data_IF_894530502771
#
_entry.id   IF_894530502771
#
_cell.length_a   1.000
_cell.length_b   1.000
_cell.length_c   1.000
_cell.angle_alpha   90.00
_cell.angle_beta   90.00
_cell.angle_gamma   90.00
#
_symmetry.space_group_name_H-M   'P 1'
#
loop_
_entity.id
_entity.type
_entity.pdbx_description
1 polymer ?
#
# COMPACT_ATOMS: atom_id res chain seq x y z
N UNK A 1 -42.50 17.23 -58.62
CA UNK A 1 -40.97 18.02 -58.53
C UNK A 1 -41.21 18.57 -57.29
N UNK A 2 -39.57 18.33 -56.23
CA UNK A 2 -39.24 18.81 -54.95
C UNK A 2 -39.35 20.14 -54.87
N UNK A 3 -39.91 20.50 -53.69
CA UNK A 3 -39.54 21.59 -53.27
C UNK A 3 -39.50 22.19 -51.64
N UNK A 4 -38.25 22.41 -51.12
CA UNK A 4 -37.88 22.86 -49.65
C UNK A 4 -38.98 23.91 -49.04
N UNK A 5 -39.17 23.95 -48.19
CA UNK A 5 -39.53 25.24 -47.49
C UNK A 5 -39.65 25.29 -45.67
N UNK A 6 -38.51 26.11 -44.98
CA UNK A 6 -38.56 26.22 -43.97
C UNK A 6 -39.68 25.28 -42.63
N UNK A 7 -38.15 26.04 -41.88
CA UNK A 7 -37.94 25.46 -39.92
C UNK A 7 -38.10 27.06 -39.27
N UNK A 8 -38.93 27.63 -38.56
CA UNK A 8 -39.59 28.45 -37.87
C UNK A 8 -38.61 28.24 -36.69
N UNK A 9 -37.87 29.20 -35.76
CA UNK A 9 -36.75 29.50 -34.64
C UNK A 9 -38.08 29.58 -33.54
N UNK A 10 -37.63 28.73 -32.31
CA UNK A 10 -39.01 29.28 -31.57
C UNK A 10 -37.89 29.49 -30.18
N UNK A 11 -37.41 30.33 -30.01
CA UNK A 11 -37.13 30.71 -28.46
C UNK A 11 -37.94 30.32 -27.23
N UNK A 12 -37.41 29.58 -26.24
CA UNK A 12 -38.00 28.88 -25.27
C UNK A 12 -37.60 29.24 -23.93
N UNK A 13 -38.68 30.15 -23.30
CA UNK A 13 -38.72 31.02 -22.17
C UNK A 13 -38.15 29.89 -20.73
N UNK A 14 -37.63 30.26 -19.83
CA UNK A 14 -36.93 29.60 -18.75
C UNK A 14 -38.35 29.48 -17.62
N UNK A 15 -39.02 28.81 -17.13
CA UNK A 15 -39.66 28.37 -16.10
C UNK A 15 -38.62 28.11 -14.54
N UNK A 16 -38.31 29.19 -13.65
CA UNK A 16 -37.86 28.41 -12.35
C UNK A 16 -38.82 28.17 -11.33
N UNK A 17 -38.84 26.90 -11.05
CA UNK A 17 -40.01 26.21 -10.02
C UNK A 17 -39.05 26.56 -8.62
N UNK A 18 -39.99 27.39 -7.66
CA UNK A 18 -39.21 27.48 -6.50
C UNK A 18 -39.98 26.28 -5.98
N UNK A 19 -39.47 25.43 -5.05
CA UNK A 19 -39.36 24.32 -4.08
C UNK A 19 -39.76 24.80 -2.42
N UNK A 20 -40.65 24.78 -1.81
CA UNK A 20 -40.35 25.55 -0.52
C UNK A 20 -40.07 23.97 0.28
N UNK A 21 -39.54 24.35 1.52
CA UNK A 21 -38.68 23.38 1.84
C UNK A 21 -39.92 22.71 2.73
N UNK A 22 -40.23 20.79 3.00
CA UNK A 22 -40.86 20.18 3.73
C UNK A 22 -40.34 20.64 5.32
N UNK A 23 -41.20 20.77 6.53
CA UNK A 23 -40.69 20.45 7.77
C UNK A 23 -40.56 19.57 8.35
N UNK A 24 -39.59 18.59 8.71
CA UNK A 24 -39.66 17.10 9.46
C UNK A 24 -38.71 16.00 8.77
N UNK A 25 -37.60 16.55 8.61
CA UNK A 25 -36.71 15.35 8.11
C UNK A 25 -35.63 16.00 9.24
N UNK A 26 -35.71 15.42 11.03
CA UNK A 26 -34.45 15.08 11.53
C UNK A 26 -33.17 14.79 10.71
N UNK A 27 -33.10 14.90 10.20
CA UNK A 27 -31.58 14.26 9.59
C UNK A 27 -31.15 13.49 10.47
N UNK A 28 -30.90 11.75 9.94
CA UNK A 28 -30.23 10.90 11.11
C UNK A 28 -28.39 11.60 11.27
N UNK A 29 -27.65 11.99 11.86
CA UNK A 29 -26.63 12.56 11.42
C UNK A 29 -25.68 11.26 11.03
N UNK A 30 -25.47 10.91 9.95
CA UNK A 30 -24.73 9.50 9.69
C UNK A 30 -23.32 9.68 10.81
N UNK A 31 -24.02 8.10 11.11
CA UNK A 31 -22.94 7.48 11.91
C UNK A 31 -21.49 7.61 11.50
N UNK A 32 -21.15 8.20 12.32
CA UNK A 32 -19.52 8.94 12.31
C UNK A 32 -18.49 7.80 11.05
N UNK A 33 -18.26 8.61 10.08
CA UNK A 33 -17.50 8.07 9.20
C UNK A 33 -16.18 6.90 10.01
N UNK A 34 -16.04 6.22 8.95
CA UNK A 34 -15.39 5.12 9.90
C UNK A 34 -14.24 5.89 10.28
N UNK A 35 -13.45 5.58 11.68
CA UNK A 35 -12.87 6.68 12.40
C UNK A 35 -11.36 5.49 12.55
N UNK A 36 -11.22 5.01 11.13
CA UNK A 36 -10.24 4.41 11.17
C UNK A 36 -9.29 4.44 9.87
N UNK A 37 -8.45 5.64 10.41
CA UNK A 37 -7.07 6.07 9.25
C UNK A 37 -6.14 4.93 8.96
N UNK A 38 -5.62 5.08 8.45
CA UNK A 38 -4.09 4.02 8.01
C UNK A 38 -3.41 4.98 7.77
N UNK A 39 -2.34 4.76 7.28
CA UNK A 39 -1.10 5.25 7.12
C UNK A 39 -0.28 4.26 5.64
N UNK A 40 0.21 4.90 5.02
CA UNK A 40 0.83 3.72 3.58
C UNK A 40 2.27 4.66 3.56
N UNK A 41 3.43 3.61 3.75
CA UNK A 41 5.20 3.41 3.85
C UNK A 41 5.35 3.10 3.14
N UNK A 42 6.44 4.03 2.05
CA UNK A 42 7.36 2.88 0.81
C UNK A 42 8.22 3.03 1.84
N UNK A 43 8.64 2.13 2.65
CA UNK A 43 10.05 2.01 3.61
C UNK A 43 11.19 0.85 3.15
N UNK A 44 11.04 0.05 2.05
CA UNK A 44 11.74 -0.66 1.46
C UNK A 44 12.54 -0.63 0.32
N UNK A 45 11.58 -0.15 -0.73
CA UNK A 45 12.28 -0.16 -2.16
C UNK A 45 11.96 0.96 -3.22
N UNK A 46 12.49 1.50 -3.48
CA UNK A 46 12.30 2.47 -4.50
C UNK A 46 12.25 2.36 -6.15
N UNK A 47 11.51 1.31 -6.96
CA UNK A 47 11.78 1.00 -8.11
C UNK A 47 12.01 2.49 -9.61
N UNK A 48 12.00 3.64 -8.88
CA UNK A 48 12.09 4.92 -9.93
C UNK A 48 13.37 5.08 -10.17
N UNK A 49 13.85 4.87 -8.91
CA UNK A 49 15.74 5.24 -8.76
C UNK A 49 16.42 4.50 -8.09
N UNK A 50 16.74 2.79 -8.87
CA UNK A 50 16.82 1.78 -8.08
C UNK A 50 18.42 1.92 -7.56
N UNK A 51 18.52 1.45 -6.41
CA UNK A 51 19.84 1.25 -5.33
C UNK A 51 19.48 0.53 -4.46
N UNK A 52 18.42 -0.73 -4.00
CA UNK A 52 18.86 -1.86 -3.21
C UNK A 52 17.53 -1.42 -2.22
N UNK A 53 17.66 -1.71 -0.98
CA UNK A 53 16.98 -1.71 0.27
C UNK A 53 17.19 0.42 0.28
N UNK A 54 15.74 1.12 0.24
CA UNK A 54 15.90 2.26 0.39
C UNK A 54 16.68 2.65 1.58
N UNK A 55 17.90 4.20 1.56
CA UNK A 55 19.04 4.08 2.46
C UNK A 55 17.87 5.03 3.52
N UNK A 56 17.22 5.70 3.57
CA UNK A 56 16.15 6.15 3.94
C UNK A 56 14.98 5.37 4.52
N UNK A 57 14.95 4.35 4.91
CA UNK A 57 13.75 3.20 4.97
C UNK A 57 14.25 2.14 6.12
N UNK A 58 12.91 1.57 6.37
CA UNK A 58 13.34 0.69 7.55
C UNK A 58 13.30 -0.53 6.89
N UNK A 59 14.36 -1.33 5.85
CA UNK A 59 15.05 -1.95 5.30
C UNK A 59 16.27 -1.94 4.62
N UNK A 60 16.69 -0.63 5.69
CA UNK A 60 17.90 -0.31 4.78
C UNK A 60 19.07 -1.28 5.70
N UNK A 61 20.21 -1.84 5.27
CA UNK A 61 21.33 -2.29 5.64
C UNK A 61 22.25 -1.52 6.68
N UNK A 62 23.01 -2.31 7.59
CA UNK A 62 23.66 -1.04 8.13
C UNK A 62 25.23 -1.14 7.42
N UNK A 63 25.67 0.31 7.55
CA UNK A 63 26.36 0.49 6.57
C UNK A 63 25.77 1.18 5.61
N UNK A 64 24.77 1.10 5.17
CA UNK A 64 23.80 1.87 3.62
C UNK A 64 23.24 2.87 3.89
N UNK A 65 22.89 3.18 5.32
CA UNK A 65 21.91 3.74 5.87
C UNK A 65 21.86 5.27 5.55
N UNK A 66 21.23 6.24 5.34
CA UNK A 66 21.66 7.55 5.28
C UNK A 66 21.82 8.49 6.80
N UNK A 67 22.39 8.90 6.82
CA UNK A 67 22.81 9.36 8.75
C UNK A 67 22.04 8.49 10.21
N UNK A 68 21.83 7.31 9.50
CA UNK A 68 21.71 6.38 10.84
C UNK A 68 22.68 4.99 10.86
N UNK A 69 22.67 4.24 11.67
CA UNK A 69 23.34 2.76 11.63
C UNK A 69 22.69 1.61 11.25
N UNK A 70 21.17 1.93 11.19
CA UNK A 70 20.26 0.31 10.89
C UNK A 70 19.14 1.07 10.67
N UNK A 71 18.61 0.41 9.77
CA UNK A 71 16.85 1.38 9.38
C UNK A 71 15.59 1.00 10.38
N UNK A 72 16.27 -0.16 11.33
CA UNK A 72 15.79 0.08 12.70
C UNK A 72 14.87 1.34 13.33
N UNK A 73 16.05 2.08 13.60
CA UNK A 73 15.98 3.26 13.82
C UNK A 73 14.83 4.17 13.31
N UNK A 74 14.56 4.17 11.63
CA UNK A 74 13.38 4.23 10.95
C UNK A 74 12.22 3.75 12.04
N UNK A 75 11.99 1.93 12.09
CA UNK A 75 11.07 1.75 12.08
C UNK A 75 10.34 2.06 13.58
N UNK A 76 11.61 2.78 14.54
CA UNK A 76 11.16 2.77 16.14
C UNK A 76 10.35 4.04 15.93
N UNK A 77 11.08 5.00 15.18
CA UNK A 77 10.65 6.42 15.13
C UNK A 77 9.06 6.69 14.44
N UNK A 78 9.00 5.85 13.14
CA UNK A 78 8.07 6.29 12.10
C UNK A 78 6.63 5.51 13.10
N UNK A 79 6.77 4.07 13.64
CA UNK A 79 6.18 3.57 14.68
C UNK A 79 5.16 4.71 15.48
N UNK A 80 6.39 5.12 16.08
CA UNK A 80 5.81 5.62 17.41
C UNK A 80 5.20 7.49 16.76
N UNK A 81 5.58 7.79 15.46
CA UNK A 81 4.85 8.80 15.29
C UNK A 81 3.70 8.59 14.65
N UNK A 82 3.27 7.47 13.79
CA UNK A 82 1.98 6.51 13.66
C UNK A 82 1.07 6.73 14.47
N UNK A 83 1.45 6.56 15.43
CA UNK A 83 0.98 6.21 16.70
C UNK A 83 -0.15 7.44 17.00
N UNK A 84 0.70 8.37 17.03
CA UNK A 84 0.56 9.81 17.53
C UNK A 84 -0.59 10.73 16.86
N UNK A 85 -0.10 9.88 14.80
CA UNK A 85 -1.67 10.42 14.32
C UNK A 85 -2.65 9.90 14.78
N UNK A 86 -2.79 8.89 15.94
CA UNK A 86 -4.46 7.84 16.12
C UNK A 86 -4.68 7.05 14.73
N UNK A 87 -3.46 7.01 13.88
CA UNK A 87 -3.75 5.34 13.10
C UNK A 87 -3.33 4.32 13.31
N UNK A 88 -4.32 3.48 13.03
CA UNK A 88 -4.15 2.44 13.20
C UNK A 88 -3.65 0.98 12.48
N UNK A 89 -3.79 1.43 11.02
CA UNK A 89 -3.20 0.50 9.81
C UNK A 89 -2.29 1.15 9.77
N UNK A 90 -0.57 0.66 9.05
CA UNK A 90 0.13 0.45 8.15
C UNK A 90 -0.06 -0.51 7.16
N UNK A 91 0.21 0.62 5.99
CA UNK A 91 0.28 -0.18 4.70
C UNK A 91 2.34 -0.12 4.22
N UNK A 92 2.73 -1.09 3.97
CA UNK A 92 3.99 -1.41 4.09
C UNK A 92 4.75 -2.74 3.54
N UNK A 93 5.62 -2.26 3.16
CA UNK A 93 6.30 -3.35 1.83
C UNK A 93 7.30 -4.35 2.70
N UNK A 94 6.76 -5.69 2.63
CA UNK A 94 7.60 -6.78 2.95
C UNK A 94 8.46 -7.70 1.44
N UNK A 95 9.34 -6.92 1.40
CA UNK A 95 10.37 -7.67 0.26
C UNK A 95 10.69 -9.05 -0.23
N UNK A 96 10.24 -9.79 -0.90
CA UNK A 96 10.78 -11.42 -1.34
C UNK A 96 12.26 -11.15 -1.19
N UNK A 97 12.75 -10.31 -2.48
CA UNK A 97 14.26 -10.14 -2.71
C UNK A 97 14.75 -10.16 -1.07
N UNK A 98 14.53 -9.25 -0.13
CA UNK A 98 15.09 -9.50 1.20
C UNK A 98 14.67 -10.44 2.22
N UNK A 99 13.57 -11.28 2.12
CA UNK A 99 13.31 -12.03 3.24
C UNK A 99 13.82 -13.50 2.63
N UNK A 100 14.00 -13.73 0.97
CA UNK A 100 14.24 -14.99 0.48
C UNK A 100 15.41 -14.68 -0.23
N UNK A 101 16.98 -14.63 0.45
CA UNK A 101 17.59 -13.97 -0.25
C UNK A 101 18.64 -15.40 -1.37
N UNK A 102 18.10 -16.47 -0.97
CA UNK A 102 18.51 -17.84 -1.77
C UNK A 102 16.95 -18.98 -1.69
N UNK A 103 16.75 -19.09 -2.56
CA UNK A 103 15.45 -20.27 -2.80
C UNK A 103 15.50 -21.05 -1.33
N UNK A 104 14.65 -21.10 -0.80
CA UNK A 104 14.30 -21.78 0.54
C UNK A 104 14.60 -21.48 1.43
N UNK A 105 16.08 -20.22 1.99
CA UNK A 105 16.76 -19.86 2.74
C UNK A 105 16.19 -17.81 3.40
N UNK A 106 14.86 -18.15 4.32
CA UNK A 106 14.60 -17.19 5.03
C UNK A 106 15.45 -16.38 5.71
N UNK A 107 15.64 -14.73 5.98
CA UNK A 107 16.19 -13.93 6.85
C UNK A 107 14.55 -12.85 7.23
N UNK A 108 14.04 -13.53 7.99
CA UNK A 108 13.24 -13.13 8.66
C UNK A 108 13.35 -11.77 9.88
N UNK A 109 14.59 -11.42 9.77
CA UNK A 109 14.78 -10.94 11.43
C UNK A 109 14.12 -9.80 11.43
N UNK A 110 14.64 -8.97 10.20
CA UNK A 110 14.05 -7.50 10.05
C UNK A 110 12.37 -7.43 9.89
N UNK A 111 11.48 -8.66 8.88
CA UNK A 111 10.18 -8.58 9.43
C UNK A 111 9.54 -8.69 10.82
N UNK A 112 10.71 -9.63 11.61
CA UNK A 112 10.12 -10.10 12.66
C UNK A 112 10.33 -9.11 13.58
N UNK A 113 11.05 -8.35 13.36
CA UNK A 113 11.51 -7.01 14.29
C UNK A 113 10.16 -5.62 14.02
N UNK A 114 10.00 -5.63 12.86
CA UNK A 114 9.21 -4.84 12.01
C UNK A 114 7.88 -4.89 12.51
N UNK A 115 6.76 -6.40 12.74
CA UNK A 115 6.06 -6.86 13.11
C UNK A 115 5.87 -6.42 14.69
N UNK A 116 6.87 -6.68 15.51
CA UNK A 116 7.01 -6.89 16.90
C UNK A 116 7.22 -4.98 17.33
N UNK A 117 7.26 -4.26 16.41
CA UNK A 117 7.58 -2.81 16.61
C UNK A 117 5.78 -2.28 16.43
N UNK A 118 5.12 -2.59 15.39
CA UNK A 118 4.08 -2.38 15.18
C UNK A 118 3.13 -2.79 15.95
N UNK A 119 3.37 -4.12 16.54
CA UNK A 119 2.17 -4.73 17.43
C UNK A 119 2.41 -3.92 18.69
N UNK A 120 3.59 -3.75 19.17
CA UNK A 120 3.58 -2.49 20.76
C UNK A 120 2.84 -1.64 20.63
N UNK A 121 2.80 -0.83 19.44
CA UNK A 121 1.42 -0.03 19.70
C UNK A 121 0.59 -0.16 18.82
N UNK A 122 0.25 -1.29 18.95
CA UNK A 122 -1.49 -1.99 18.58
C UNK A 122 -2.14 -1.19 17.30
N UNK A 123 -0.71 -1.39 16.33
CA UNK A 123 -1.12 -0.83 14.76
C UNK A 123 -0.98 -2.06 14.28
N UNK A 124 -2.34 -2.79 13.22
CA UNK A 124 -2.53 -3.37 12.35
C UNK A 124 -1.87 -2.92 11.07
N UNK A 125 -1.05 -4.24 10.68
CA UNK A 125 -0.69 -4.53 9.47
C UNK A 125 -1.20 -4.15 7.92
N UNK A 126 -0.91 -3.80 7.28
CA UNK A 126 -0.93 -3.96 5.78
C UNK A 126 0.03 -4.61 5.05
N UNK A 127 0.66 -5.79 4.48
CA UNK A 127 1.31 -6.19 4.70
C UNK A 127 1.65 -6.71 2.90
N UNK A 128 2.54 -5.55 1.67
CA UNK A 128 2.68 -5.71 0.86
C UNK A 128 3.82 -6.87 0.46
N UNK A 129 3.34 -8.16 -0.33
CA UNK A 129 4.56 -8.74 -0.96
C UNK A 129 4.34 -9.10 -2.06
N UNK A 130 5.64 -8.34 -2.15
CA UNK A 130 6.37 -8.00 -3.62
C UNK A 130 7.99 -8.20 -3.52
N UNK A 131 8.93 -7.97 -4.91
CA UNK A 131 10.21 -7.47 -5.28
C UNK A 131 10.94 -8.95 -5.24
N UNK A 132 10.72 -9.54 -6.81
CA UNK A 132 11.03 -11.03 -7.04
C UNK A 132 12.85 -10.75 -6.69
N UNK A 133 13.27 -12.22 -5.84
CA UNK A 133 15.00 -11.85 -6.01
C UNK A 133 15.55 -12.27 -7.23
N UNK A 134 17.26 -12.21 -7.02
CA UNK A 134 17.50 -12.82 -8.08
C UNK A 134 17.72 -14.24 -8.26
N UNK A 135 17.53 -15.20 -7.63
CA UNK A 135 17.43 -16.03 -8.21
C UNK A 135 15.98 -16.46 -8.52
N UNK A 136 14.82 -16.29 -8.49
CA UNK A 136 13.91 -16.06 -9.36
C UNK A 136 12.86 -15.10 -10.57
N UNK A 137 14.00 -14.02 -10.92
CA UNK A 137 14.21 -13.50 -11.93
C UNK A 137 15.37 -12.61 -12.30
N UNK A 138 15.60 -11.88 -13.13
CA UNK A 138 16.55 -10.55 -13.21
C UNK A 138 16.36 -9.31 -12.60
N UNK A 139 15.73 -9.04 -11.90
CA UNK A 139 15.35 -7.20 -11.64
C UNK A 139 14.32 -7.79 -10.28
N UNK A 140 14.35 -7.07 -9.27
CA UNK A 140 12.89 -6.58 -8.20
C UNK A 140 11.49 -6.45 -9.14
N UNK A 141 11.48 -6.25 -10.37
CA UNK A 141 9.78 -6.11 -11.03
C UNK A 141 9.68 -7.10 -11.87
N UNK A 142 10.72 -8.05 -12.01
CA UNK A 142 10.32 -9.26 -12.87
C UNK A 142 9.34 -10.06 -12.31
N UNK A 143 8.26 -10.13 -13.39
CA UNK A 143 7.32 -11.19 -12.87
C UNK A 143 7.80 -12.68 -12.29
N UNK A 144 7.67 -12.93 -11.31
CA UNK A 144 8.11 -14.36 -10.77
C UNK A 144 7.01 -15.15 -11.45
N UNK A 145 7.37 -17.00 -10.97
CA UNK A 145 7.21 -18.14 -12.00
C UNK A 145 6.33 -18.15 -10.62
N UNK A 146 4.80 -18.15 -10.85
CA UNK A 146 3.77 -18.29 -9.75
C UNK A 146 3.94 -19.29 -8.57
N UNK A 147 4.85 -20.39 -8.65
CA UNK A 147 4.83 -21.46 -7.95
C UNK A 147 5.80 -20.77 -6.62
N UNK A 148 6.76 -20.01 -7.13
CA UNK A 148 8.20 -19.62 -6.60
C UNK A 148 7.13 -18.49 -5.63
N UNK A 149 6.38 -17.29 -6.00
CA UNK A 149 5.86 -16.18 -5.20
C UNK A 149 4.82 -16.68 -4.19
N UNK A 150 4.28 -18.32 -4.41
CA UNK A 150 2.85 -18.86 -4.16
C UNK A 150 3.66 -19.91 -3.13
N UNK A 151 4.77 -20.34 -3.21
CA UNK A 151 5.69 -20.77 -1.90
C UNK A 151 6.05 -19.76 -0.84
N UNK A 152 6.79 -18.65 -1.39
CA UNK A 152 7.31 -17.31 -0.11
C UNK A 152 6.34 -16.78 0.30
N UNK A 153 5.01 -16.57 -0.73
CA UNK A 153 3.37 -16.06 0.57
C UNK A 153 3.02 -16.91 1.31
N UNK A 154 2.92 -18.60 1.13
CA UNK A 154 2.86 -19.50 1.84
C UNK A 154 3.21 -19.23 3.47
N UNK A 155 4.91 -19.37 3.10
CA UNK A 155 5.81 -19.75 4.54
C UNK A 155 5.26 -17.95 5.06
N UNK A 156 5.28 -16.69 4.00
CA UNK A 156 5.39 -15.05 5.27
C UNK A 156 3.81 -15.38 5.83
N UNK A 157 2.56 -15.65 5.66
CA UNK A 157 1.58 -15.95 6.21
C UNK A 157 1.61 -16.64 7.39
N UNK A 158 1.58 -18.42 6.74
CA UNK A 158 2.05 -19.02 7.62
C UNK A 158 2.78 -18.19 9.31
N UNK A 159 3.92 -17.81 8.54
CA UNK A 159 5.20 -17.22 9.92
C UNK A 159 4.11 -15.95 10.66
N UNK A 160 3.49 -15.61 10.26
CA UNK A 160 2.64 -14.12 10.69
C UNK A 160 1.38 -14.34 10.97
N UNK A 161 0.81 -15.35 10.79
CA UNK A 161 -0.24 -16.38 11.26
C UNK A 161 -0.94 -15.51 13.01
N UNK A 162 -2.14 -14.51 12.67
CA UNK A 162 -2.72 -13.83 13.58
C UNK A 162 -2.30 -12.52 13.87
N UNK A 163 -1.07 -12.21 13.48
CA UNK A 163 -0.09 -10.86 13.36
C UNK A 163 -0.35 -9.57 12.36
N UNK A 164 -0.38 -10.27 11.27
CA UNK A 164 -0.83 -9.30 9.86
C UNK A 164 -2.05 -9.09 9.76
N UNK A 165 -2.82 -8.13 9.21
CA UNK A 165 -4.35 -8.26 8.85
C UNK A 165 -4.75 -8.04 7.42
N UNK A 166 -3.85 -7.69 7.11
CA UNK A 166 -4.25 -7.54 5.61
C UNK A 166 -2.83 -8.01 4.60
N UNK A 167 -3.35 -8.96 3.71
CA UNK A 167 -1.90 -8.84 2.86
C UNK A 167 -2.64 -8.16 1.17
N UNK A 168 -0.99 -7.48 0.41
CA UNK A 168 -1.64 -7.12 -0.97
C UNK A 168 -0.59 -8.14 -1.14
N UNK A 169 -0.92 -8.54 -2.50
CA UNK A 169 0.05 -9.70 -3.65
C UNK A 169 0.15 -8.83 -4.77
N UNK A 170 1.77 -7.90 -4.52
CA UNK A 170 1.87 -7.02 -5.61
C UNK A 170 1.42 -5.80 -5.49
N UNK A 171 2.34 -4.84 -5.62
CA UNK A 171 2.47 -3.35 -5.53
C UNK A 171 2.08 -3.10 -7.06
N UNK A 172 0.75 -2.48 -7.71
CA UNK A 172 0.82 -1.80 -9.03
C UNK A 172 1.51 -2.74 -10.09
N UNK A 173 0.85 -4.24 -10.34
CA UNK A 173 1.51 -4.55 -11.52
C UNK A 173 1.40 -4.45 -12.39
N UNK A 174 0.02 -3.86 -12.39
CA UNK A 174 -0.09 -2.84 -14.22
C UNK A 174 0.62 -2.24 -14.82
N UNK A 175 1.61 -1.37 -14.22
CA UNK A 175 2.80 -0.61 -14.23
C UNK A 175 4.01 -1.68 -14.61
N UNK A 176 4.71 -1.39 -15.57
CA UNK A 176 5.80 -1.84 -16.21
C UNK A 176 6.94 -1.73 -15.23
N UNK A 177 7.53 -0.42 -14.71
CA UNK A 177 8.37 -0.11 -13.46
C UNK A 177 8.29 -1.08 -12.22
N UNK A 178 6.87 -1.83 -11.83
CA UNK A 178 6.88 -2.89 -10.83
C UNK A 178 6.66 -4.13 -11.35
N UNK A 179 6.60 -4.77 -12.81
CA UNK A 179 6.16 -5.79 -13.30
C UNK A 179 6.84 -5.60 -15.14
N UNK A 180 7.65 -6.17 -15.15
CA UNK A 180 8.77 -6.25 -16.27
C UNK A 180 9.86 -7.26 -16.41
#
# INVERSE_FOLDING_TARGET
MSKRGALLLVVGLAFLASGAARPGSTATKPPRAIRIGGVDAVSAIRPWDYTGPNPDGWWCRPGKCRSVANGTVFVDKETRLTSLLHAKIVRLDFPWAFLEPARGRYDWSRADYIVRALRRYRLKIHAVLAYTPSWAGETESSPPAAADFAAFARAFAHRYRGRIAYFELWNEPDLQRYWA
#
